data_IF_001580920597
#
_entry.id   IF_001580920597
#
_cell.length_a   1.000
_cell.length_b   1.000
_cell.length_c   1.000
_cell.angle_alpha   90.00
_cell.angle_beta   90.00
_cell.angle_gamma   90.00
#
_symmetry.space_group_name_H-M   'P 1'
#
loop_
_entity.id
_entity.type
_entity.pdbx_description
1 polymer ?
#
# COMPACT_ATOMS: atom_id res chain seq x y z
N UNK A 1 11.52 -1.81 -22.15
CA UNK A 1 10.59 -1.28 -21.36
C UNK A 1 10.97 -2.14 -20.28
N UNK A 2 10.95 -3.70 -20.26
CA UNK A 2 11.03 -4.60 -19.48
C UNK A 2 12.66 -4.36 -18.27
N UNK A 3 13.54 -3.44 -18.90
CA UNK A 3 14.69 -3.10 -17.53
C UNK A 3 14.27 -2.48 -16.64
N UNK A 4 13.21 -1.12 -17.10
CA UNK A 4 12.69 -0.71 -16.27
C UNK A 4 11.75 -0.73 -15.25
N UNK A 5 10.76 -1.77 -15.78
CA UNK A 5 10.03 -2.71 -14.47
C UNK A 5 11.28 -4.08 -13.34
N UNK A 6 11.74 -4.80 -14.06
CA UNK A 6 12.54 -5.41 -13.24
C UNK A 6 12.95 -5.07 -11.80
N UNK A 7 14.07 -3.63 -12.58
CA UNK A 7 14.49 -2.63 -11.77
C UNK A 7 13.58 -2.34 -10.52
N UNK A 8 12.08 -1.66 -10.63
CA UNK A 8 11.30 -0.89 -10.38
C UNK A 8 11.32 -2.10 -9.16
N UNK A 9 10.53 -3.60 -9.54
CA UNK A 9 10.56 -5.09 -8.71
C UNK A 9 11.34 -5.08 -8.06
N UNK A 10 12.56 -4.97 -7.99
CA UNK A 10 13.92 -5.53 -7.36
C UNK A 10 13.77 -4.23 -6.32
N UNK A 11 13.69 -2.96 -6.55
CA UNK A 11 13.63 -2.02 -5.59
C UNK A 11 12.83 -2.19 -4.77
N UNK A 12 11.55 -2.08 -4.94
CA UNK A 12 9.93 -2.76 -4.16
C UNK A 12 10.61 -3.64 -3.07
N UNK A 13 11.24 -4.42 -3.71
CA UNK A 13 11.44 -5.67 -2.75
C UNK A 13 12.31 -5.38 -1.96
N UNK A 14 13.46 -5.20 -1.98
CA UNK A 14 14.30 -4.79 -1.25
C UNK A 14 13.88 -3.62 0.07
N UNK A 15 13.71 -2.45 -0.34
CA UNK A 15 12.73 -1.91 0.33
C UNK A 15 11.83 -2.43 1.38
N UNK A 16 11.19 -3.47 0.96
CA UNK A 16 10.19 -4.35 2.09
C UNK A 16 10.89 -5.21 3.12
N UNK A 17 12.22 -5.98 2.29
CA UNK A 17 13.42 -6.25 3.69
C UNK A 17 13.92 -5.35 4.27
N UNK A 18 14.28 -4.04 3.68
CA UNK A 18 14.45 -3.30 4.78
C UNK A 18 13.66 -3.03 5.93
N UNK A 19 12.01 -2.88 5.73
CA UNK A 19 11.45 -2.44 6.23
C UNK A 19 11.29 -3.48 7.66
N UNK A 20 10.95 -4.43 6.71
CA UNK A 20 10.97 -6.07 7.99
C UNK A 20 12.44 -6.37 8.91
N UNK A 21 13.35 -5.54 8.25
CA UNK A 21 14.94 -5.69 9.00
C UNK A 21 14.68 -4.09 10.47
N UNK A 22 14.12 -3.35 9.72
CA UNK A 22 13.72 -2.38 10.77
C UNK A 22 13.08 -2.84 11.89
N UNK A 23 11.57 -3.48 11.56
CA UNK A 23 11.02 -3.81 12.29
C UNK A 23 11.91 -4.44 13.25
N UNK A 24 11.86 -5.48 12.74
CA UNK A 24 12.82 -6.69 13.67
C UNK A 24 13.39 -5.72 14.71
N UNK A 25 14.42 -5.28 14.72
CA UNK A 25 15.19 -4.02 15.31
C UNK A 25 14.49 -3.35 16.54
N UNK A 26 13.11 -3.67 16.17
CA UNK A 26 11.85 -2.33 17.45
C UNK A 26 12.25 -3.53 18.39
N UNK A 27 12.09 -5.46 18.43
CA UNK A 27 11.84 -6.54 18.91
C UNK A 27 10.37 -7.48 18.49
N UNK A 28 10.89 -8.35 18.81
CA UNK A 28 9.56 -10.02 18.59
C UNK A 28 8.06 -9.20 18.61
N UNK A 29 7.98 -8.68 19.67
CA UNK A 29 6.45 -8.12 19.75
C UNK A 29 6.43 -6.97 18.62
N UNK A 30 7.19 -5.99 17.94
CA UNK A 30 6.30 -5.06 17.31
C UNK A 30 6.31 -5.71 16.24
N UNK A 31 7.38 -6.99 15.91
CA UNK A 31 7.18 -8.10 14.59
C UNK A 31 5.87 -8.46 14.45
N UNK A 32 5.66 -9.07 15.45
CA UNK A 32 4.04 -9.81 15.71
C UNK A 32 3.46 -8.84 15.55
N UNK A 33 3.10 -7.76 15.68
CA UNK A 33 1.78 -6.80 15.71
C UNK A 33 2.11 -6.23 13.90
N UNK A 34 3.11 -6.27 13.29
CA UNK A 34 3.54 -5.76 11.85
C UNK A 34 2.69 -6.96 11.21
N UNK A 35 2.68 -8.41 11.57
CA UNK A 35 2.68 -9.20 10.92
C UNK A 35 0.97 -9.73 10.49
N UNK A 36 0.22 -8.80 11.86
CA UNK A 36 -1.09 -9.29 11.91
C UNK A 36 -1.68 -8.22 11.51
N UNK A 37 -1.34 -6.86 11.60
CA UNK A 37 -1.86 -5.87 10.88
C UNK A 37 -1.04 -6.14 9.24
N UNK A 38 -0.24 -6.47 8.53
CA UNK A 38 -0.15 -6.94 7.27
C UNK A 38 -1.11 -7.75 6.75
N UNK A 39 -1.02 -8.76 7.85
CA UNK A 39 -2.19 -9.91 7.06
C UNK A 39 -3.68 -9.33 7.18
N UNK A 40 -4.14 -8.69 7.92
CA UNK A 40 -5.57 -7.95 8.09
C UNK A 40 -5.39 -6.88 6.32
N UNK A 41 -4.14 -6.26 6.12
CA UNK A 41 -3.93 -5.36 5.31
C UNK A 41 -4.15 -5.87 3.71
N UNK A 42 -3.54 -7.06 3.45
CA UNK A 42 -3.77 -8.38 2.34
C UNK A 42 -5.24 -8.28 1.56
N UNK A 43 -6.06 -8.29 2.66
CA UNK A 43 -7.48 -8.61 2.00
C UNK A 43 -7.72 -7.38 1.19
N UNK A 44 -7.48 -5.80 1.68
CA UNK A 44 -7.61 -4.93 0.81
C UNK A 44 -6.52 -4.74 -0.49
N UNK A 45 -5.49 -5.17 -0.05
CA UNK A 45 -4.57 -5.02 -0.57
C UNK A 45 -4.76 -5.61 -2.17
N UNK A 46 -5.63 -6.96 -2.05
CA UNK A 46 -6.19 -7.35 -3.13
C UNK A 46 -7.43 -6.96 -4.27
N UNK A 47 -7.67 -6.56 -3.06
CA UNK A 47 -8.98 -5.71 -3.99
C UNK A 47 -8.50 -4.30 -4.71
N UNK A 48 -7.69 -3.83 -4.28
CA UNK A 48 -7.32 -2.28 -4.80
C UNK A 48 -6.08 -2.70 -5.99
N UNK A 49 -5.50 -4.17 -5.86
CA UNK A 49 -4.26 -4.41 -6.93
C UNK A 49 -5.40 -5.03 -7.80
N UNK A 50 -6.23 -5.66 -7.64
CA UNK A 50 -7.47 -6.06 -8.79
C UNK A 50 -8.44 -4.99 -9.60
N UNK A 51 -8.60 -3.63 -9.15
CA UNK A 51 -9.12 -2.62 -9.73
C UNK A 51 -7.57 -1.93 -10.37
N UNK A 52 -6.61 -1.77 -9.89
CA UNK A 52 -5.33 -1.02 -10.46
C UNK A 52 -4.75 -1.59 -11.96
N UNK A 53 -5.27 -2.93 -11.58
CA UNK A 53 -4.67 -4.16 -12.88
C UNK A 53 -5.52 -3.76 -14.06
N UNK A 54 -7.12 -3.87 -13.16
CA UNK A 54 -7.67 -3.43 -14.63
C UNK A 54 -7.73 -1.82 -15.19
N UNK A 55 -7.21 -0.87 -14.35
CA UNK A 55 -7.30 0.28 -14.92
C UNK A 55 -6.04 0.38 -15.61
N UNK A 56 -4.79 -0.14 -15.46
CA UNK A 56 -3.52 -0.79 -16.13
C UNK A 56 -3.93 -1.33 -17.76
N UNK A 57 -4.69 -2.42 -17.60
CA UNK A 57 -5.36 -3.17 -18.80
C UNK A 57 -5.96 -2.08 -19.48
N UNK A 58 -7.22 -1.09 -19.04
CA UNK A 58 -7.86 -0.36 -19.98
C UNK A 58 -7.71 0.89 -20.37
N UNK A 59 -6.43 1.39 -19.78
CA UNK A 59 -5.51 2.40 -20.05
C UNK A 59 -4.83 2.35 -21.38
N UNK A 60 -3.96 0.77 -21.26
CA UNK A 60 -3.39 0.17 -22.72
C UNK A 60 -4.14 0.18 -23.70
N UNK A 61 -5.50 -0.02 -24.04
CA UNK A 61 -6.53 -0.51 -24.37
C UNK A 61 -6.75 0.91 -25.25
N UNK A 62 -6.97 2.06 -23.99
CA UNK A 62 -7.45 3.08 -24.65
C UNK A 62 -6.47 3.97 -25.38
N UNK A 63 -4.78 3.57 -25.27
CA UNK A 63 -4.08 4.16 -25.68
C UNK A 63 -4.12 3.69 -27.55
N UNK A 64 -3.72 1.98 -27.19
CA UNK A 64 -3.95 1.52 -28.52
C UNK A 64 -5.09 2.25 -29.56
N UNK A 65 -6.27 2.33 -28.87
CA UNK A 65 -7.30 3.23 -29.80
C UNK A 65 -7.13 4.49 -29.87
N UNK A 66 -6.35 4.78 -29.85
CA UNK A 66 -5.83 6.41 -29.70
C UNK A 66 -7.21 7.85 -29.28
N UNK A 67 -7.33 7.18 -28.29
CA UNK A 67 -8.76 7.80 -27.12
C UNK A 67 -7.73 8.56 -25.86
N UNK A 68 -6.94 9.19 -26.14
CA UNK A 68 -6.23 9.18 -24.95
C UNK A 68 -6.78 10.15 -23.78
N UNK A 69 -7.77 10.86 -24.52
CA UNK A 69 -8.48 12.31 -23.75
C UNK A 69 -9.28 11.20 -23.02
N UNK A 70 -9.89 10.03 -23.05
CA UNK A 70 -10.79 9.28 -21.77
C UNK A 70 -9.82 9.06 -20.64
N UNK A 71 -8.65 8.78 -21.01
CA UNK A 71 -7.64 7.95 -19.89
C UNK A 71 -7.85 9.04 -18.40
N UNK A 72 -7.93 10.11 -18.26
CA UNK A 72 -8.57 10.85 -16.93
C UNK A 72 -9.63 10.39 -16.47
N UNK A 73 -10.74 10.16 -17.37
CA UNK A 73 -12.30 10.58 -17.03
C UNK A 73 -12.42 8.82 -16.49
N UNK A 74 -11.45 7.71 -17.44
CA UNK A 74 -11.66 6.34 -16.78
C UNK A 74 -10.93 6.04 -15.11
N UNK A 75 -9.57 6.90 -14.80
CA UNK A 75 -9.00 6.82 -13.62
C UNK A 75 -10.02 7.04 -12.71
N UNK A 76 -10.92 8.23 -12.95
CA UNK A 76 -10.73 8.60 -11.66
C UNK A 76 -12.44 7.66 -11.39
N UNK A 77 -13.50 7.50 -12.70
CA UNK A 77 -14.27 6.37 -12.55
C UNK A 77 -13.83 5.21 -11.70
N UNK A 78 -13.04 4.66 -12.04
CA UNK A 78 -12.12 3.13 -11.31
C UNK A 78 -11.85 3.84 -9.48
N UNK A 79 -11.34 4.81 -9.70
CA UNK A 79 -11.53 5.04 -8.02
C UNK A 79 -12.17 5.07 -7.20
N UNK A 80 -13.30 5.69 -7.99
CA UNK A 80 -14.85 6.21 -7.27
C UNK A 80 -14.87 4.64 -7.17
N UNK A 81 -15.16 3.59 -8.19
CA UNK A 81 -15.51 1.90 -7.52
C UNK A 81 -14.62 1.55 -6.42
N UNK A 82 -13.13 1.33 -7.06
CA UNK A 82 -12.77 0.85 -5.99
C UNK A 82 -12.33 1.12 -4.23
N UNK A 83 -13.00 2.88 -3.84
CA UNK A 83 -13.60 3.47 -2.90
C UNK A 83 -14.37 2.74 -2.45
N UNK A 84 -15.98 2.60 -3.53
CA UNK A 84 -17.35 2.29 -3.15
C UNK A 84 -16.83 0.82 -2.40
N UNK A 85 -16.24 0.15 -3.05
CA UNK A 85 -15.85 -1.64 -2.43
C UNK A 85 -15.00 -1.50 -1.60
N UNK A 86 -13.80 -0.57 -1.56
CA UNK A 86 -13.02 -0.87 0.20
C UNK A 86 -13.86 -0.57 0.95
N UNK A 87 -14.44 1.28 1.26
CA UNK A 87 -14.81 1.64 2.07
C UNK A 87 -15.95 0.61 3.29
N UNK A 88 -17.08 -0.10 2.90
CA UNK A 88 -17.56 -0.79 3.62
C UNK A 88 -16.20 -1.74 4.67
N UNK A 89 -15.58 -2.60 3.97
CA UNK A 89 -14.32 -3.05 4.50
C UNK A 89 -13.65 -2.47 5.71
N UNK A 90 -13.25 -1.14 5.11
CA UNK A 90 -12.55 -0.54 5.77
C UNK A 90 -13.53 0.48 7.13
N UNK A 91 -14.87 0.44 7.19
CA UNK A 91 -15.41 1.13 7.97
C UNK A 91 -16.20 -0.19 8.70
N UNK A 92 -15.88 -1.54 8.57
CA UNK A 92 -16.41 -2.96 9.29
C UNK A 92 -15.27 -3.04 9.87
N UNK A 93 -13.72 -2.84 9.42
CA UNK A 93 -12.14 -3.14 10.28
C UNK A 93 -12.26 -1.59 11.63
N UNK A 94 -12.65 -0.31 10.85
CA UNK A 94 -12.54 1.00 11.80
C UNK A 94 -13.64 0.69 12.76
N UNK A 95 -15.29 0.17 12.87
CA UNK A 95 -15.94 -0.07 14.09
C UNK A 95 -15.52 -1.09 14.45
N UNK A 96 -14.89 -2.42 14.45
CA UNK A 96 -14.93 -3.17 15.33
C UNK A 96 -13.23 -3.66 15.25
N UNK A 97 -12.48 -2.88 15.23
CA UNK A 97 -10.82 -3.77 15.40
C UNK A 97 -10.53 -4.22 16.38
N UNK A 98 -10.72 -4.80 17.19
CA UNK A 98 -10.41 -5.77 18.28
C UNK A 98 -11.17 -7.08 17.77
N UNK A 99 -12.60 -7.24 17.34
CA UNK A 99 -12.89 -8.10 16.89
C UNK A 99 -12.64 -9.09 15.53
N UNK A 100 -12.07 -8.13 14.85
CA UNK A 100 -11.21 -8.18 13.47
C UNK A 100 -9.52 -8.85 14.10
N UNK A 101 -9.22 -8.27 14.81
CA UNK A 101 -8.02 -8.78 15.21
C UNK A 101 -8.00 -9.90 16.23
N UNK A 102 -9.00 -10.19 16.69
CA UNK A 102 -9.27 -11.76 17.50
C UNK A 102 -9.14 -13.12 16.43
N UNK A 103 -9.39 -12.72 14.96
CA UNK A 103 -9.41 -13.62 14.51
C UNK A 103 -8.69 -14.08 14.04
N UNK A 104 -7.18 -13.47 14.31
CA UNK A 104 -5.95 -13.88 14.17
C UNK A 104 -4.38 -14.05 15.71
N UNK A 105 -4.84 -13.56 16.73
CA UNK A 105 -4.51 -13.89 18.01
C UNK A 105 -5.55 -13.80 19.02
N UNK A 106 -5.04 -14.63 19.94
CA UNK A 106 -6.05 -14.73 21.47
C UNK A 106 -5.40 -13.64 22.57
N UNK A 107 -4.15 -13.53 22.10
CA UNK A 107 -3.56 -12.20 22.73
C UNK A 107 -3.99 -11.11 22.90
N UNK A 108 -4.78 -10.86 23.78
CA UNK A 108 -5.26 -9.17 24.44
C UNK A 108 -4.23 -8.26 24.38
N UNK A 109 -2.88 -8.62 24.41
CA UNK A 109 -1.77 -7.35 24.81
C UNK A 109 -1.35 -7.33 23.55
N UNK A 110 -1.35 -8.52 22.59
CA UNK A 110 -0.94 -8.03 20.88
C UNK A 110 -2.18 -7.65 20.45
N UNK A 111 -3.45 -7.49 20.45
CA UNK A 111 -4.63 -6.77 20.02
C UNK A 111 -4.51 -5.36 20.80
N UNK A 112 -3.89 -4.99 21.75
CA UNK A 112 -4.23 -3.47 22.30
C UNK A 112 -3.02 -2.72 21.51
N UNK A 113 -2.16 -3.42 21.29
CA UNK A 113 -0.78 -2.44 20.62
C UNK A 113 -0.93 -2.80 19.35
N UNK A 114 -1.85 -3.53 18.81
CA UNK A 114 -2.47 -3.61 17.27
C UNK A 114 -3.34 -2.80 16.89
N UNK A 115 -4.10 -2.22 17.71
CA UNK A 115 -5.07 -1.30 17.23
C UNK A 115 -4.33 -0.12 17.03
N UNK A 116 -3.63 0.61 17.44
CA UNK A 116 -3.21 2.35 16.33
C UNK A 116 -2.07 1.52 15.66
N UNK A 117 -1.51 0.65 15.21
CA UNK A 117 -1.15 0.40 13.83
C UNK A 117 -2.38 0.13 13.38
N UNK A 118 -2.99 -0.43 12.71
CA UNK A 118 -4.47 -0.72 12.26
C UNK A 118 -4.97 0.39 11.84
N UNK A 119 -5.38 1.44 12.89
CA UNK A 119 -5.79 2.69 12.53
C UNK A 119 -5.00 3.70 11.64
N UNK A 120 -3.64 3.59 12.09
CA UNK A 120 -2.72 4.24 11.12
C UNK A 120 -2.83 3.83 9.55
N UNK A 121 -2.53 2.72 9.40
CA UNK A 121 -3.31 1.62 8.20
C UNK A 121 -3.69 2.55 7.64
N UNK A 122 -5.72 2.12 8.08
CA UNK A 122 -6.59 2.62 7.33
C UNK A 122 -6.64 4.32 7.27
N UNK A 123 -5.87 4.66 7.25
CA UNK A 123 -5.53 6.24 7.08
C UNK A 123 -4.64 6.33 5.59
N UNK A 124 -3.91 5.50 6.00
CA UNK A 124 -3.02 5.74 4.81
C UNK A 124 -3.64 5.00 3.82
N UNK A 125 -4.41 3.67 3.83
CA UNK A 125 -5.13 3.29 2.69
C UNK A 125 -5.81 4.46 1.94
N UNK A 126 -6.40 5.61 2.59
CA UNK A 126 -7.32 6.47 1.35
C UNK A 126 -6.43 7.19 0.93
N UNK A 127 -5.14 7.11 1.07
CA UNK A 127 -4.34 7.76 0.43
C UNK A 127 -3.44 6.84 -1.20
N UNK A 128 -3.62 5.79 -0.31
CA UNK A 128 -3.07 4.72 -1.37
C UNK A 128 -3.60 4.34 -2.58
N UNK A 129 -4.95 4.26 -2.06
CA UNK A 129 -6.00 3.58 -3.31
C UNK A 129 -5.96 4.10 -4.22
N UNK A 130 -6.27 5.92 -4.32
CA UNK A 130 -5.94 6.98 -5.35
C UNK A 130 -4.31 6.56 -5.89
N UNK A 131 -3.28 6.96 -5.49
CA UNK A 131 -2.15 6.69 -5.89
C UNK A 131 -1.22 5.49 -6.62
N UNK A 132 -2.39 3.84 -6.10
CA UNK A 132 -1.85 2.83 -6.41
C UNK A 132 -2.39 3.11 -8.05
N UNK A 133 -3.82 3.46 -8.42
CA UNK A 133 -4.56 3.01 -10.02
C UNK A 133 -3.60 4.09 -10.48
N UNK A 134 -3.85 5.60 -10.36
CA UNK A 134 -3.18 6.72 -10.80
C UNK A 134 -1.98 6.25 -11.42
N UNK A 135 -1.32 5.20 -10.73
CA UNK A 135 0.48 4.79 -10.75
C UNK A 135 0.18 4.05 -12.26
N UNK A 136 -0.71 3.03 -11.50
CA UNK A 136 -0.69 2.16 -12.95
C UNK A 136 -1.12 2.61 -14.34
N UNK A 137 -2.00 3.29 -13.91
CA UNK A 137 -2.77 4.07 -15.19
C UNK A 137 -1.05 4.77 -16.28
N UNK A 138 -0.62 5.41 -15.46
CA UNK A 138 0.82 5.78 -15.69
C UNK A 138 1.57 5.06 -16.45
N UNK A 139 2.06 4.15 -15.73
CA UNK A 139 2.51 2.64 -16.02
C UNK A 139 1.77 2.49 -17.75
N UNK A 140 0.55 2.20 -17.62
CA UNK A 140 -0.25 1.19 -18.59
C UNK A 140 -0.43 2.44 -19.99
N UNK A 141 -0.10 4.01 -19.96
CA UNK A 141 0.27 4.98 -20.92
C UNK A 141 1.71 4.28 -21.72
N UNK A 142 2.56 3.47 -21.26
CA UNK A 142 3.70 2.98 -21.97
C UNK A 142 5.01 4.07 -21.61
N UNK A 143 4.53 4.94 -20.80
CA UNK A 143 5.50 5.59 -20.18
C UNK A 143 6.51 5.10 -19.04
N UNK A 144 6.33 3.73 -19.51
CA UNK A 144 7.36 3.18 -17.55
C UNK A 144 8.33 3.37 -17.26
N UNK A 145 9.32 4.50 -18.23
CA UNK A 145 10.14 5.32 -17.19
C UNK A 145 9.61 6.38 -16.16
N UNK A 146 8.94 6.71 -16.47
CA UNK A 146 8.36 8.29 -15.39
C UNK A 146 7.76 7.39 -14.61
N UNK A 147 7.19 6.77 -14.76
CA UNK A 147 6.21 5.22 -13.43
C UNK A 147 7.60 4.76 -12.55
N UNK A 148 8.67 4.57 -13.70
CA UNK A 148 9.83 4.33 -12.63
C UNK A 148 9.91 4.98 -11.59
N UNK A 149 10.32 6.39 -12.22
CA UNK A 149 11.28 7.92 -11.45
C UNK A 149 10.10 8.01 -10.63
N UNK A 150 8.90 8.13 -10.61
CA UNK A 150 8.00 8.22 -9.46
C UNK A 150 8.37 6.98 -8.33
N UNK A 151 8.17 5.80 -8.63
CA UNK A 151 7.83 4.96 -7.83
C UNK A 151 9.35 5.30 -6.88
N UNK A 152 11.02 5.42 -7.87
CA UNK A 152 12.31 5.95 -7.16
C UNK A 152 12.07 6.97 -6.03
N UNK A 153 11.48 7.75 -6.36
CA UNK A 153 11.10 9.22 -5.25
C UNK A 153 10.24 9.13 -4.15
N UNK A 154 9.16 8.09 -4.67
CA UNK A 154 8.68 7.90 -3.15
C UNK A 154 9.34 7.00 -2.61
N UNK A 155 9.86 5.47 -2.89
CA UNK A 155 10.94 4.63 -2.57
C UNK A 155 12.20 5.61 -1.27
N UNK A 156 12.55 6.50 -2.27
CA UNK A 156 13.45 6.86 -1.67
C UNK A 156 12.84 8.01 -0.07
N UNK A 157 12.18 8.56 -0.45
CA UNK A 157 11.31 9.40 0.66
C UNK A 157 10.96 8.38 2.19
N UNK A 158 10.47 7.27 1.33
CA UNK A 158 9.93 6.37 1.93
C UNK A 158 11.15 5.61 3.15
N UNK A 159 12.06 5.49 2.38
CA UNK A 159 13.30 4.86 3.16
C UNK A 159 13.95 5.57 4.24
N UNK A 160 13.93 7.00 3.57
CA UNK A 160 14.37 7.86 4.59
C UNK A 160 13.53 8.13 5.78
N UNK A 161 12.58 7.91 5.49
CA UNK A 161 11.59 8.35 6.57
C UNK A 161 11.47 7.30 7.54
N UNK A 162 11.59 5.76 7.20
CA UNK A 162 11.85 4.56 7.96
C UNK A 162 13.13 4.44 8.55
N UNK A 163 13.94 4.61 8.21
CA UNK A 163 15.72 4.99 9.19
C UNK A 163 15.55 5.75 9.84
N UNK A 164 15.32 7.39 9.60
CA UNK A 164 14.97 7.94 10.48
C UNK A 164 14.20 7.88 11.77
N UNK A 165 12.71 7.16 11.35
CA UNK A 165 11.95 6.57 12.78
C UNK A 165 12.30 5.10 13.01
N UNK A 166 12.59 4.57 13.09
CA UNK A 166 13.18 3.33 13.22
C UNK A 166 14.40 3.23 13.63
N UNK A 167 15.17 3.92 13.63
CA UNK A 167 16.84 4.32 13.57
C UNK A 167 16.91 5.14 14.97
N UNK A 168 16.16 6.30 14.22
CA UNK A 168 17.07 7.48 14.99
C UNK A 168 16.11 7.84 16.30
N UNK A 169 14.51 7.45 15.96
CA UNK A 169 13.71 7.61 17.46
C UNK A 169 13.44 6.76 17.98
N UNK A 170 13.77 5.31 17.43
CA UNK A 170 13.17 4.01 18.05
C UNK A 170 11.62 3.99 18.52
N UNK A 171 10.67 4.39 17.75
CA UNK A 171 9.93 4.96 17.58
C UNK A 171 8.86 3.37 17.71
N UNK A 172 7.56 3.42 17.75
CA UNK A 172 6.64 2.34 17.88
C UNK A 172 6.11 2.07 16.21
N UNK A 173 5.80 0.89 16.38
CA UNK A 173 5.61 0.14 14.71
C UNK A 173 4.19 0.85 13.95
N UNK A 174 3.20 1.99 14.78
CA UNK A 174 2.35 2.56 14.43
C UNK A 174 3.26 3.94 13.56
N UNK A 175 4.16 4.27 13.78
CA UNK A 175 4.59 5.70 13.54
C UNK A 175 5.39 5.16 11.93
N UNK A 176 5.81 3.55 11.80
CA UNK A 176 6.31 3.40 10.50
C UNK A 176 5.53 2.46 9.59
N UNK A 177 4.31 2.56 9.96
CA UNK A 177 3.10 2.50 8.92
C UNK A 177 2.64 3.63 8.17
N UNK A 178 2.86 4.71 8.78
CA UNK A 178 2.42 6.46 8.51
C UNK A 178 3.34 6.47 6.98
#
# INVERSE_FOLDING_TARGET
>A
TSIWTMLQTFLSMSTWFLFFVSVEHLGERSLAVTNIVRSVSSLLFIVVNAFSSTAGSLTSNLMGASEQNAVPRLGMRITRMCFFCCLPILLLIALFPSEVLRIYTDNTGLIENAVPSLWVMLSSYLFFVPAMIWFTIVSGTGNTRQAFMLDLAALSIYVAYVLYVAIGLKADVAVCWT
#
